data_IF_218752236600
#
_entry.id   IF_218752236600
#
_cell.length_a   1.000
_cell.length_b   1.000
_cell.length_c   1.000
_cell.angle_alpha   90.00
_cell.angle_beta   90.00
_cell.angle_gamma   90.00
#
_symmetry.space_group_name_H-M   'P 1'
#
loop_
_entity.id
_entity.type
_entity.pdbx_description
1 polymer ?
#
# COMPACT_ATOMS: atom_id res chain seq x y z
N UNK A 1 20.95 -12.98 7.87
CA UNK A 1 19.60 -13.33 6.74
C UNK A 1 18.69 -14.14 7.63
N UNK A 2 17.32 -13.65 8.36
CA UNK A 2 16.45 -13.99 8.79
C UNK A 2 15.82 -15.12 8.17
N UNK A 3 16.02 -16.16 8.23
CA UNK A 3 15.45 -17.54 7.73
C UNK A 3 14.35 -17.70 7.82
N UNK A 4 13.09 -17.18 6.94
CA UNK A 4 11.79 -17.62 6.72
C UNK A 4 11.37 -19.20 6.93
N UNK A 5 10.96 -19.11 8.40
CA UNK A 5 10.58 -20.74 8.72
C UNK A 5 9.39 -21.22 8.43
N UNK A 6 8.80 -21.98 7.52
CA UNK A 6 8.06 -22.68 6.91
C UNK A 6 7.07 -23.24 7.71
N UNK A 7 6.02 -23.07 8.81
CA UNK A 7 4.96 -24.02 9.41
C UNK A 7 3.81 -24.49 8.47
N UNK A 8 3.60 -26.02 8.75
CA UNK A 8 2.42 -26.36 8.06
C UNK A 8 1.03 -25.95 8.67
N UNK A 9 0.28 -25.46 7.83
CA UNK A 9 -0.76 -25.16 8.40
C UNK A 9 -1.82 -25.85 7.76
N UNK A 10 -2.92 -26.63 8.08
CA UNK A 10 -3.66 -27.69 7.91
C UNK A 10 -5.13 -26.50 7.61
N UNK A 11 -5.52 -26.22 6.48
CA UNK A 11 -6.66 -25.65 6.40
C UNK A 11 -7.91 -26.49 5.48
N UNK A 12 -9.07 -26.49 6.01
CA UNK A 12 -10.59 -26.89 5.02
C UNK A 12 -10.78 -25.75 4.13
N UNK A 13 -10.60 -26.44 2.80
CA UNK A 13 -11.35 -25.55 1.67
C UNK A 13 -12.52 -26.00 0.90
N UNK A 14 -13.55 -25.51 0.08
CA UNK A 14 -14.44 -26.05 -0.39
C UNK A 14 -13.69 -26.58 -1.40
N UNK A 15 -14.35 -27.73 -1.82
CA UNK A 15 -13.86 -28.75 -3.75
C UNK A 15 -13.81 -27.93 -4.77
N UNK A 16 -14.95 -26.68 -4.73
CA UNK A 16 -14.88 -26.58 -5.64
C UNK A 16 -13.81 -25.01 -6.01
N UNK A 17 -13.73 -24.52 -4.93
CA UNK A 17 -12.77 -23.66 -4.76
C UNK A 17 -11.07 -23.90 -5.26
N UNK A 18 -10.88 -25.35 -4.88
CA UNK A 18 -9.98 -26.03 -5.28
C UNK A 18 -9.71 -26.18 -7.05
N UNK A 19 -10.53 -26.44 -7.13
CA UNK A 19 -11.19 -26.57 -9.07
C UNK A 19 -10.98 -25.86 -9.50
N UNK A 20 -11.72 -24.93 -9.46
CA UNK A 20 -10.97 -23.62 -9.79
C UNK A 20 -9.83 -23.43 -9.92
N UNK A 21 -9.37 -22.85 -8.97
CA UNK A 21 -7.73 -22.92 -8.74
C UNK A 21 -6.81 -23.73 -9.39
N UNK A 22 -7.24 -25.00 -9.73
CA UNK A 22 -6.26 -25.37 -10.28
C UNK A 22 -6.63 -25.66 -11.51
N UNK A 23 -7.74 -25.19 -12.14
CA UNK A 23 -8.12 -24.80 -13.59
C UNK A 23 -7.47 -23.80 -14.00
N UNK A 24 -7.25 -23.17 -13.24
CA UNK A 24 -6.52 -21.27 -13.26
C UNK A 24 -4.77 -21.75 -13.17
N UNK A 25 -4.11 -22.10 -12.22
CA UNK A 25 -2.58 -22.26 -11.93
C UNK A 25 -2.08 -23.67 -12.03
N UNK A 26 -2.95 -24.27 -12.38
CA UNK A 26 -2.82 -25.92 -12.25
C UNK A 26 -2.27 -26.54 -11.44
N UNK A 27 -2.29 -27.64 -11.33
CA UNK A 27 -2.11 -28.89 -9.59
C UNK A 27 -0.61 -28.42 -9.20
N UNK A 28 0.20 -28.25 -9.28
CA UNK A 28 1.83 -27.86 -8.73
C UNK A 28 1.52 -26.57 -8.33
N UNK A 29 0.98 -25.75 -7.82
CA UNK A 29 0.61 -23.83 -8.08
C UNK A 29 0.02 -23.66 -7.07
N UNK A 30 -0.91 -24.53 -6.36
CA UNK A 30 -2.01 -23.93 -5.27
C UNK A 30 -1.31 -23.64 -4.31
N UNK A 31 0.00 -24.25 -3.57
CA UNK A 31 0.51 -23.52 -2.48
C UNK A 31 0.97 -21.66 -3.01
N UNK A 32 1.79 -21.92 -3.93
CA UNK A 32 2.45 -20.12 -4.27
C UNK A 32 1.10 -19.35 -4.61
N UNK A 33 0.31 -20.06 -4.93
CA UNK A 33 -0.97 -19.21 -4.76
C UNK A 33 -1.38 -18.23 -3.73
N UNK A 34 -1.99 -19.42 -3.38
CA UNK A 34 -2.66 -19.64 -1.70
C UNK A 34 -1.90 -17.88 -1.08
N UNK A 35 -0.34 -18.51 -0.82
CA UNK A 35 0.27 -17.49 0.06
C UNK A 35 0.49 -16.23 -0.81
N UNK A 36 0.58 -15.91 -1.95
CA UNK A 36 0.43 -14.74 -2.56
C UNK A 36 -0.66 -14.18 -2.67
N UNK A 37 -1.96 -14.87 -2.60
CA UNK A 37 -3.37 -14.30 -2.66
C UNK A 37 -3.87 -13.96 -1.14
N UNK A 38 -3.07 -14.74 0.15
CA UNK A 38 -3.14 -14.37 1.33
C UNK A 38 -2.54 -13.15 1.57
N UNK A 39 -0.79 -12.81 0.95
CA UNK A 39 -0.22 -11.77 1.53
C UNK A 39 -0.72 -10.32 0.97
N UNK A 40 -1.49 -10.67 -0.75
CA UNK A 40 -1.99 -9.33 -0.73
C UNK A 40 -3.33 -9.24 -0.22
N UNK A 41 -4.05 -9.79 0.44
CA UNK A 41 -5.22 -9.31 1.11
C UNK A 41 -4.73 -8.94 2.50
N UNK A 42 -3.73 -9.64 3.28
CA UNK A 42 -2.32 -9.00 4.05
C UNK A 42 -2.72 -7.13 3.56
N UNK A 43 -1.94 -6.93 3.08
CA UNK A 43 -1.73 -5.59 2.12
C UNK A 43 -2.66 -4.54 2.04
N UNK A 44 -4.29 -5.35 1.40
CA UNK A 44 -5.04 -4.69 1.46
C UNK A 44 -5.67 -4.12 2.39
N UNK A 45 -5.87 -5.19 3.68
CA UNK A 45 -5.89 -4.97 5.00
C UNK A 45 -5.41 -3.85 6.02
N UNK A 46 -4.23 -3.77 5.60
CA UNK A 46 -3.19 -3.00 6.57
C UNK A 46 -3.72 -1.58 5.86
N UNK A 47 -3.60 -1.12 4.53
CA UNK A 47 -3.67 -0.04 3.74
C UNK A 47 -5.38 0.46 4.27
N UNK A 48 -6.28 -0.80 4.29
CA UNK A 48 -7.82 -0.06 4.86
C UNK A 48 -7.48 0.46 6.39
N UNK A 49 -7.24 -0.46 7.52
CA UNK A 49 -6.89 0.08 8.18
C UNK A 49 -6.34 1.21 9.13
N UNK A 50 -5.28 1.58 7.65
CA UNK A 50 -4.66 2.87 8.20
C UNK A 50 -5.52 4.09 7.29
N UNK A 51 -6.09 3.97 6.73
CA UNK A 51 -6.86 4.52 6.20
C UNK A 51 -8.02 5.19 6.94
N UNK A 52 -8.69 3.96 7.76
CA UNK A 52 -9.55 4.36 8.62
C UNK A 52 -8.77 5.01 9.92
N UNK A 53 -7.78 4.91 10.37
CA UNK A 53 -7.20 6.07 10.97
C UNK A 53 -6.63 7.08 11.25
N UNK A 54 -6.70 7.35 9.47
CA UNK A 54 -6.17 8.07 9.40
C UNK A 54 -7.25 9.22 8.77
N UNK A 55 -8.64 8.73 8.51
CA UNK A 55 -9.73 9.65 8.48
C UNK A 55 -9.66 10.89 9.28
N UNK A 56 -10.15 11.88 8.42
CA UNK A 56 -10.34 12.87 9.37
C UNK A 56 -8.87 13.45 10.18
N UNK A 57 -7.78 12.85 10.09
CA UNK A 57 -6.16 13.78 10.43
C UNK A 57 -6.06 14.53 9.25
N UNK A 58 -6.93 14.98 8.32
CA UNK A 58 -6.85 16.25 6.89
C UNK A 58 -7.97 17.04 7.37
N UNK A 59 -7.97 18.34 7.92
CA UNK A 59 -8.84 19.22 7.86
C UNK A 59 -8.11 20.60 7.53
N UNK A 60 -9.51 20.93 7.23
CA UNK A 60 -8.83 22.37 6.42
C UNK A 60 -8.65 23.78 7.28
N UNK A 61 -8.92 23.27 8.90
CA UNK A 61 -8.94 24.44 9.80
C UNK A 61 -7.19 23.76 10.06
N UNK A 62 -6.13 22.93 9.95
CA UNK A 62 -5.19 22.44 10.54
C UNK A 62 -4.31 22.91 9.06
N UNK A 63 -4.54 22.91 8.37
CA UNK A 63 -4.09 23.32 7.05
C UNK A 63 -4.66 25.01 5.97
N UNK A 64 -4.26 25.68 6.33
CA UNK A 64 -5.20 27.30 6.15
C UNK A 64 -3.90 27.35 4.58
N UNK A 65 -3.02 26.94 4.29
CA UNK A 65 -1.99 27.23 3.66
C UNK A 65 -2.60 26.29 2.19
N UNK A 66 -3.46 25.50 2.38
CA UNK A 66 -4.18 24.38 1.31
C UNK A 66 -5.64 24.84 1.00
N UNK A 67 -6.22 25.37 1.52
CA UNK A 67 -7.55 25.92 1.62
C UNK A 67 -8.13 26.37 0.41
N UNK A 68 -7.30 27.08 -0.57
CA UNK A 68 -8.07 27.46 -1.65
C UNK A 68 -7.54 26.97 -2.89
N UNK A 69 -7.96 26.84 -4.10
CA UNK A 69 -6.58 26.82 -4.88
C UNK A 69 -5.61 27.66 -5.22
N UNK A 70 -6.33 29.18 -4.82
CA UNK A 70 -4.71 30.01 -4.88
C UNK A 70 -3.59 29.12 -4.05
N UNK A 71 -3.98 29.18 -2.89
CA UNK A 71 -2.94 29.01 -1.40
C UNK A 71 -3.08 27.80 -2.33
N UNK A 72 -3.16 26.58 -2.42
CA UNK A 72 -2.76 24.82 -3.02
C UNK A 72 -1.28 25.72 -4.31
N UNK A 73 -2.04 26.39 -4.96
CA UNK A 73 -0.99 26.95 -6.40
C UNK A 73 0.05 27.91 -5.45
N UNK A 74 0.56 28.48 -4.50
CA UNK A 74 1.10 29.35 -3.83
C UNK A 74 2.17 28.30 -3.27
N UNK A 75 1.40 27.15 -2.16
CA UNK A 75 2.14 26.56 -1.55
C UNK A 75 3.34 25.36 -2.85
N UNK A 76 2.41 24.96 -4.08
CA UNK A 76 3.39 24.34 -4.28
C UNK A 76 4.34 24.73 -5.44
N UNK A 77 3.91 26.41 -5.20
CA UNK A 77 5.64 27.43 -5.85
C UNK A 77 6.84 27.36 -5.08
N UNK A 78 6.18 27.51 -3.68
CA UNK A 78 7.20 27.63 -2.50
C UNK A 78 7.98 26.18 -2.47
N UNK A 79 7.12 25.19 -2.47
CA UNK A 79 7.66 23.85 -2.50
C UNK A 79 9.12 23.53 -3.50
N UNK A 80 8.64 23.73 -4.91
CA UNK A 80 9.17 23.78 -6.34
C UNK A 80 10.09 24.60 -5.95
N UNK A 81 10.46 26.05 -5.38
CA UNK A 81 11.65 26.50 -5.48
C UNK A 81 12.41 26.09 -4.24
N UNK A 82 11.83 25.73 -2.89
CA UNK A 82 12.72 25.16 -1.81
C UNK A 82 13.51 23.70 -2.80
N UNK A 83 12.92 23.36 -3.30
CA UNK A 83 13.81 21.64 -3.98
C UNK A 83 14.76 22.19 -4.72
N UNK A 84 14.30 22.99 -5.09
CA UNK A 84 15.36 23.23 -6.63
C UNK A 84 16.49 24.19 -6.08
N UNK A 85 16.20 24.56 -4.78
CA UNK A 85 17.69 25.90 -3.91
C UNK A 85 18.68 24.42 -3.40
N UNK A 86 17.49 23.14 -3.17
CA UNK A 86 18.34 22.20 -1.86
C UNK A 86 19.12 21.49 -3.06
N UNK A 87 18.66 21.26 -4.40
CA UNK A 87 19.16 20.36 -5.35
C UNK A 87 20.86 20.99 -5.54
N UNK A 88 20.32 22.48 -6.39
CA UNK A 88 21.59 23.40 -6.55
C UNK A 88 22.76 23.60 -5.33
N UNK A 89 22.28 23.08 -4.13
CA UNK A 89 23.31 23.16 -3.23
C UNK A 89 23.80 21.85 -3.16
N UNK A 90 23.18 20.42 -3.55
CA UNK A 90 23.86 19.11 -3.50
C UNK A 90 24.76 18.87 -4.95
N UNK A 91 24.68 20.02 -5.23
CA UNK A 91 25.33 20.00 -6.76
C UNK A 91 26.57 20.95 -6.94
N UNK A 92 26.57 21.55 -6.30
CA UNK A 92 27.90 22.91 -5.80
C UNK A 92 29.15 21.49 -4.95
#
# INVERSE_FOLDING_TARGET
MLKTEKIKTHVMFPSELIRAIDKSVGDRKRSKFIVEAAKKRLEELKVQEALEVAAGCWKDENHPDLRTQQDIRTHLKKMRELTGKRIKRLSE
#
